data_IF_330900451057
#
_entry.id   IF_330900451057
#
_cell.length_a   1.000
_cell.length_b   1.000
_cell.length_c   1.000
_cell.angle_alpha   90.00
_cell.angle_beta   90.00
_cell.angle_gamma   90.00
#
_symmetry.space_group_name_H-M   'P 1'
#
loop_
_entity.id
_entity.type
_entity.pdbx_description
1 polymer ?
#
# COMPACT_ATOMS: atom_id res chain seq x y z
N UNK A 1 4.60 -1.19 -35.23
CA UNK A 1 4.12 -0.65 -34.11
C UNK A 1 4.79 -1.36 -32.98
N UNK A 2 5.99 -1.25 -32.23
CA UNK A 2 6.24 -2.08 -31.71
C UNK A 2 6.82 -1.96 -30.16
N UNK A 3 6.50 -0.24 -29.81
CA UNK A 3 6.11 -0.01 -28.55
C UNK A 3 5.14 0.17 -27.60
N UNK A 4 3.87 -0.42 -28.38
CA UNK A 4 2.69 -0.26 -27.40
C UNK A 4 2.79 -1.76 -26.81
N UNK A 5 3.69 -2.88 -27.37
CA UNK A 5 3.71 -4.41 -26.19
C UNK A 5 4.99 -3.89 -25.07
N UNK A 6 5.93 -3.53 -25.27
CA UNK A 6 6.46 -3.08 -24.44
C UNK A 6 6.03 -1.99 -23.26
N UNK A 7 5.34 -1.02 -23.61
CA UNK A 7 4.34 -0.11 -22.45
C UNK A 7 3.58 -0.57 -22.03
N UNK A 8 2.39 -2.20 -22.52
CA UNK A 8 1.89 -2.40 -22.02
C UNK A 8 2.14 -3.59 -21.13
N UNK A 9 3.92 -3.90 -21.40
CA UNK A 9 4.27 -4.92 -20.42
C UNK A 9 5.15 -4.14 -19.15
N UNK A 10 5.15 -3.12 -19.42
CA UNK A 10 5.97 -2.37 -17.96
C UNK A 10 4.92 -1.67 -17.21
N UNK A 11 3.57 -1.09 -18.00
CA UNK A 11 2.41 -1.07 -17.23
C UNK A 11 1.96 -1.97 -15.97
N UNK A 12 1.93 -3.42 -17.06
CA UNK A 12 1.72 -4.98 -16.03
C UNK A 12 2.56 -4.63 -14.85
N UNK A 13 4.00 -4.59 -14.94
CA UNK A 13 4.89 -4.64 -13.92
C UNK A 13 4.94 -3.75 -12.77
N UNK A 14 4.39 -2.68 -13.18
CA UNK A 14 4.18 -1.81 -11.89
C UNK A 14 2.90 -2.05 -11.59
N UNK A 15 1.79 -2.54 -12.01
CA UNK A 15 0.14 -2.56 -11.32
C UNK A 15 1.05 -3.91 -10.39
N UNK A 16 2.07 -5.08 -10.42
CA UNK A 16 2.34 -5.62 -9.64
C UNK A 16 2.62 -5.52 -8.70
N UNK A 17 3.86 -4.59 -8.96
CA UNK A 17 4.33 -3.54 -8.14
C UNK A 17 3.57 -3.07 -6.94
N UNK A 18 2.75 -2.20 -7.56
CA UNK A 18 1.68 -1.64 -6.79
C UNK A 18 1.19 -2.70 -5.80
N UNK A 19 0.54 -3.55 -6.47
CA UNK A 19 -0.37 -4.63 -5.72
C UNK A 19 0.43 -5.13 -4.40
N UNK A 20 1.82 -5.58 -4.66
CA UNK A 20 2.95 -5.86 -3.77
C UNK A 20 3.10 -5.26 -2.59
N UNK A 21 3.25 -3.92 -3.10
CA UNK A 21 3.48 -2.64 -2.05
C UNK A 21 2.62 -2.32 -1.19
N UNK A 22 1.34 -2.27 -1.59
CA UNK A 22 -0.15 -2.34 -0.84
C UNK A 22 -0.12 -3.57 0.43
N UNK A 23 -0.10 -4.79 -0.45
CA UNK A 23 0.15 -5.79 0.80
C UNK A 23 1.22 -5.65 2.10
N UNK A 24 2.45 -4.75 1.22
CA UNK A 24 3.62 -5.12 2.41
C UNK A 24 3.12 -3.85 3.82
N UNK A 25 2.28 -2.85 2.90
CA UNK A 25 2.26 -1.60 3.95
C UNK A 25 0.94 -2.18 4.83
N UNK A 26 -0.20 -2.86 4.17
CA UNK A 26 -0.93 -3.18 4.72
C UNK A 26 -0.80 -3.92 6.06
N UNK A 27 0.03 -4.84 6.19
CA UNK A 27 0.71 -5.82 7.40
C UNK A 27 1.19 -4.80 7.99
N UNK A 28 2.00 -3.62 7.75
CA UNK A 28 2.82 -3.36 8.72
C UNK A 28 1.51 -2.05 9.33
N UNK A 29 0.61 -1.64 8.62
CA UNK A 29 -0.12 -0.82 9.13
C UNK A 29 -0.95 -1.23 9.92
N UNK A 30 -1.42 -2.77 9.65
CA UNK A 30 -2.03 -3.74 10.71
C UNK A 30 -1.29 -3.73 12.11
N UNK A 31 -0.15 -3.98 11.62
CA UNK A 31 0.82 -4.39 12.92
C UNK A 31 0.60 -3.36 14.35
N UNK A 32 1.31 -1.87 13.60
CA UNK A 32 0.89 -0.90 14.02
C UNK A 32 -0.27 -0.41 14.93
N UNK A 33 -1.32 -1.21 14.26
CA UNK A 33 -2.69 -0.35 14.91
C UNK A 33 -2.87 -1.66 15.72
N UNK A 34 -2.69 -2.50 15.75
CA UNK A 34 -2.61 -4.20 16.97
C UNK A 34 -1.25 -3.54 18.32
N UNK A 35 -0.28 -3.01 17.81
CA UNK A 35 0.41 -2.31 18.90
C UNK A 35 -0.40 -0.80 20.03
N UNK A 36 -0.87 -0.20 18.85
CA UNK A 36 -1.52 1.16 19.38
C UNK A 36 -2.52 0.57 20.42
N UNK A 37 -3.48 -0.14 19.61
CA UNK A 37 -4.74 -1.49 20.41
C UNK A 37 -4.28 -2.04 22.10
N UNK A 38 -3.43 -2.38 22.21
CA UNK A 38 -2.70 -3.27 23.06
C UNK A 38 -1.94 -2.80 24.05
N UNK A 39 -1.40 -1.41 23.78
CA UNK A 39 -0.45 -0.61 24.38
C UNK A 39 -1.03 0.38 25.48
N UNK A 40 -0.87 0.55 26.63
CA UNK A 40 -1.74 1.52 28.13
C UNK A 40 -0.78 2.58 28.38
N UNK A 41 0.21 3.12 27.79
CA UNK A 41 1.11 3.91 27.13
C UNK A 41 1.87 3.48 25.90
N UNK A 42 0.62 4.58 24.61
CA UNK A 42 1.11 4.93 23.49
C UNK A 42 2.10 6.03 23.47
N UNK A 43 3.33 5.43 23.55
CA UNK A 43 4.51 6.73 22.68
C UNK A 43 4.16 7.21 21.52
N UNK A 44 3.67 8.57 21.90
CA UNK A 44 2.99 9.53 20.25
C UNK A 44 3.68 9.04 19.04
N UNK A 45 5.19 8.64 19.32
CA UNK A 45 5.76 8.20 17.94
C UNK A 45 5.32 7.03 17.00
N UNK A 46 4.70 6.40 17.81
CA UNK A 46 4.22 4.77 17.39
C UNK A 46 2.57 5.54 16.92
N UNK A 47 1.94 5.87 17.64
CA UNK A 47 0.77 6.44 16.84
C UNK A 47 0.33 7.53 15.43
N UNK A 48 1.76 8.22 15.64
CA UNK A 48 2.66 9.32 14.26
C UNK A 48 2.85 7.94 12.77
N UNK A 49 3.29 6.86 13.43
CA UNK A 49 3.70 5.96 12.56
C UNK A 49 2.57 5.08 12.14
N UNK A 50 2.06 4.43 12.56
CA UNK A 50 0.37 3.80 12.43
C UNK A 50 -0.50 5.04 11.28
N UNK A 51 -0.28 5.67 11.79
CA UNK A 51 -1.48 7.04 10.69
C UNK A 51 -0.58 7.45 9.38
N UNK A 52 0.83 7.34 9.66
CA UNK A 52 1.36 7.61 8.67
C UNK A 52 1.31 6.63 7.88
N UNK A 53 1.32 5.09 8.19
CA UNK A 53 1.23 3.82 6.96
C UNK A 53 -0.12 3.80 6.83
N UNK A 54 -0.87 4.00 7.41
CA UNK A 54 -2.26 3.85 6.89
C UNK A 54 -2.69 4.96 5.54
N UNK A 55 -2.43 6.01 5.69
CA UNK A 55 -2.14 6.93 4.93
C UNK A 55 -1.46 6.80 3.73
N UNK A 56 -0.41 6.55 3.78
CA UNK A 56 0.04 5.50 2.51
C UNK A 56 -0.63 4.50 1.91
N UNK A 57 -1.31 3.35 2.70
CA UNK A 57 -1.80 2.25 2.07
C UNK A 57 -3.20 2.94 1.15
N UNK A 58 -3.88 3.81 1.78
CA UNK A 58 -5.07 4.56 1.70
C UNK A 58 -4.64 5.42 0.21
N UNK A 59 -3.60 5.81 0.02
CA UNK A 59 -2.84 7.00 -1.21
C UNK A 59 -3.25 6.05 -2.08
N UNK A 60 -2.54 4.41 -2.03
CA UNK A 60 -1.39 3.49 -3.00
C UNK A 60 -3.51 2.50 -3.27
N UNK A 61 -4.42 2.93 -2.74
CA UNK A 61 -5.51 1.81 -2.79
C UNK A 61 -6.43 2.54 -3.78
N UNK A 62 -6.21 3.84 -3.52
CA UNK A 62 -6.86 4.87 -4.43
C UNK A 62 -6.10 5.14 -5.74
N UNK A 63 -4.98 4.66 -6.02
CA UNK A 63 -4.00 4.93 -7.20
C UNK A 63 -4.19 3.67 -7.67
N UNK A 64 -4.61 2.18 -6.94
CA UNK A 64 -4.97 0.97 -8.02
C UNK A 64 -6.21 1.47 -8.41
N UNK A 65 -7.10 1.41 -7.44
CA UNK A 65 -8.15 1.56 -7.80
C UNK A 65 -8.69 2.63 -9.78
N UNK A 66 -7.78 3.67 -9.53
CA UNK A 66 -8.23 4.38 -10.68
C UNK A 66 -7.58 3.67 -11.91
N UNK A 67 -6.32 3.04 -11.56
CA UNK A 67 -5.60 2.37 -12.48
C UNK A 67 -6.38 0.94 -12.74
N UNK A 68 -7.47 0.49 -12.34
CA UNK A 68 -8.23 -0.61 -12.06
C UNK A 68 -7.25 -2.10 -12.53
N UNK A 69 -6.47 -1.82 -11.67
CA UNK A 69 -5.50 -3.13 -10.98
C UNK A 69 -6.42 -4.22 -10.45
N UNK A 70 -6.35 -5.33 -11.22
CA UNK A 70 -7.10 -6.84 -9.99
C UNK A 70 -6.20 -7.24 -9.60
N UNK A 71 -7.07 -7.43 -8.28
CA UNK A 71 -6.21 -8.30 -7.10
C UNK A 71 -6.51 -9.85 -8.33
N UNK A 72 -5.57 -10.82 -8.69
CA UNK A 72 -6.19 -11.53 -9.11
C UNK A 72 -5.66 -12.71 -8.45
#
# INVERSE_FOLDING_TARGET
MFGKKKKRKLRRQKDTELIQLLDSIKIKADEYESYVRSSVDIDGHIDSKARLERAKYLFLLKEARVRKTSFY
#
